data_IF_489124278030
#
_entry.id   IF_489124278030
#
_cell.length_a   1.000
_cell.length_b   1.000
_cell.length_c   1.000
_cell.angle_alpha   90.00
_cell.angle_beta   90.00
_cell.angle_gamma   90.00
#
_symmetry.space_group_name_H-M   'P 1'
#
loop_
_entity.id
_entity.type
_entity.pdbx_description
1 polymer ?
#
# COMPACT_ATOMS: atom_id res chain seq x y z
N UNK A 1 -3.08 -11.52 6.21
CA UNK A 1 -3.12 -10.05 6.53
C UNK A 1 -1.44 -9.85 7.18
N UNK A 2 -0.68 -9.11 6.61
CA UNK A 2 0.49 -8.29 6.52
C UNK A 2 0.31 -7.56 7.69
N UNK A 3 1.42 -7.49 9.31
CA UNK A 3 1.44 -6.89 10.10
C UNK A 3 2.62 -6.40 10.31
N UNK A 4 3.20 -5.51 11.38
CA UNK A 4 4.40 -5.58 11.73
C UNK A 4 4.75 -6.13 13.02
N UNK A 5 6.39 -6.01 13.55
CA UNK A 5 6.31 -6.62 15.11
C UNK A 5 5.60 -6.00 16.06
N UNK A 6 5.75 -4.26 15.49
CA UNK A 6 4.73 -3.28 16.63
C UNK A 6 3.33 -3.37 16.41
N UNK A 7 2.40 -4.24 15.88
CA UNK A 7 1.14 -4.05 16.20
C UNK A 7 0.73 -5.39 15.57
N UNK A 8 1.51 -6.87 15.75
CA UNK A 8 1.14 -7.96 15.23
C UNK A 8 0.03 -8.42 16.44
N UNK A 9 0.91 -8.26 17.54
CA UNK A 9 -0.11 -9.01 19.20
C UNK A 9 -1.52 -8.50 19.10
N UNK A 10 -1.09 -7.11 19.11
CA UNK A 10 -2.55 -5.82 19.24
C UNK A 10 -3.47 -6.71 18.14
N UNK A 11 -2.87 -6.35 17.12
CA UNK A 11 -4.18 -6.97 15.71
C UNK A 11 -4.79 -8.21 15.41
N UNK A 12 -4.09 -9.69 15.98
CA UNK A 12 -4.34 -10.32 16.25
C UNK A 12 -5.15 -10.99 17.73
N UNK A 13 -4.86 -10.39 18.25
CA UNK A 13 -5.94 -9.95 19.55
C UNK A 13 -7.36 -9.21 18.93
N UNK A 14 -7.38 -8.13 18.62
CA UNK A 14 -8.78 -7.61 17.72
C UNK A 14 -9.35 -8.53 17.43
N UNK A 15 -8.38 -9.11 16.03
CA UNK A 15 -9.58 -10.13 15.00
C UNK A 15 -10.20 -10.93 16.32
N UNK A 16 -9.29 -11.68 16.82
CA UNK A 16 -10.01 -12.70 18.12
C UNK A 16 -10.90 -12.31 18.96
N UNK A 17 -11.16 -11.01 19.16
CA UNK A 17 -11.79 -10.09 20.31
C UNK A 17 -13.37 -10.28 19.71
N UNK A 18 -13.12 -9.94 18.20
CA UNK A 18 -14.38 -9.57 17.23
C UNK A 18 -14.61 -11.54 16.59
N UNK A 19 -14.44 -12.26 17.34
CA UNK A 19 -14.69 -13.42 16.58
C UNK A 19 -14.36 -13.67 14.90
N UNK A 20 -13.18 -12.70 14.12
CA UNK A 20 -12.76 -12.84 13.29
C UNK A 20 -14.18 -12.36 12.23
N UNK A 21 -14.65 -11.40 12.57
CA UNK A 21 -16.08 -10.59 11.72
C UNK A 21 -16.70 -11.59 11.55
N UNK A 22 -16.77 -12.94 12.08
CA UNK A 22 -17.24 -14.34 11.50
C UNK A 22 -16.90 -14.97 10.22
N UNK A 23 -15.61 -14.30 9.81
CA UNK A 23 -15.26 -15.33 9.24
C UNK A 23 -14.34 -16.19 9.59
N UNK A 24 -14.13 -17.87 8.71
CA UNK A 24 -14.08 -18.92 9.43
C UNK A 24 -12.04 -18.65 9.75
N UNK A 25 -11.84 -18.53 11.09
CA UNK A 25 -10.36 -18.59 11.44
C UNK A 25 -9.27 -19.43 10.73
N UNK A 26 -9.73 -19.96 10.09
CA UNK A 26 -8.84 -21.35 9.03
C UNK A 26 -8.47 -20.92 7.84
N UNK A 27 -8.64 -19.72 7.42
CA UNK A 27 -8.74 -18.94 6.35
C UNK A 27 -7.99 -17.88 5.99
N UNK A 28 -7.63 -17.42 7.37
CA UNK A 28 -7.00 -16.13 8.44
C UNK A 28 -5.73 -16.04 8.88
N UNK A 29 -5.07 -15.82 7.42
CA UNK A 29 -3.07 -16.15 8.13
C UNK A 29 -2.66 -14.82 8.42
N UNK A 30 -1.89 -14.25 9.62
CA UNK A 30 -1.24 -13.64 9.99
C UNK A 30 0.30 -13.85 9.57
N UNK A 31 1.22 -12.50 9.16
CA UNK A 31 2.92 -12.67 8.74
C UNK A 31 2.94 -11.06 9.20
N UNK A 32 4.40 -11.09 9.30
CA UNK A 32 4.86 -10.20 10.17
C UNK A 32 5.90 -9.53 8.70
N UNK A 33 5.81 -8.02 8.34
CA UNK A 33 6.92 -7.81 7.55
C UNK A 33 7.97 -7.26 7.53
N UNK A 34 9.07 -7.33 7.19
CA UNK A 34 10.19 -6.48 7.52
C UNK A 34 10.29 -5.56 8.20
N UNK A 35 11.46 -4.97 9.23
CA UNK A 35 11.88 -4.08 10.13
C UNK A 35 13.23 -3.22 9.20
N UNK A 36 13.45 -2.11 9.13
CA UNK A 36 14.37 -1.71 9.04
C UNK A 36 14.91 -0.53 9.83
N UNK A 37 16.39 -0.54 10.10
CA UNK A 37 17.05 0.24 11.14
C UNK A 37 16.36 2.08 11.04
N UNK A 38 16.63 2.96 11.58
CA UNK A 38 16.14 4.37 11.24
C UNK A 38 18.07 4.95 11.65
N UNK A 39 17.69 6.35 10.54
CA UNK A 39 19.19 6.60 10.70
C UNK A 39 19.06 7.92 11.01
N UNK A 40 20.07 8.41 11.43
CA UNK A 40 20.00 9.69 12.02
C UNK A 40 20.38 10.96 10.44
N UNK A 41 20.46 12.31 10.35
CA UNK A 41 20.76 12.78 9.29
C UNK A 41 22.20 12.51 8.71
N UNK A 42 23.58 11.98 9.40
CA UNK A 42 24.65 11.45 9.37
C UNK A 42 24.66 10.17 8.69
N UNK A 43 23.53 9.51 9.04
CA UNK A 43 23.91 8.17 8.79
C UNK A 43 23.77 6.85 10.04
N UNK A 44 23.64 7.36 11.00
CA UNK A 44 24.42 7.30 12.38
C UNK A 44 23.13 6.25 12.78
N UNK A 45 22.95 4.91 13.06
CA UNK A 45 21.76 4.13 13.31
C UNK A 45 21.05 4.83 14.90
N UNK A 46 19.68 5.13 15.00
CA UNK A 46 19.15 5.61 15.86
C UNK A 46 19.03 4.37 16.78
N UNK A 47 19.36 5.00 18.31
CA UNK A 47 18.55 3.79 18.95
C UNK A 47 17.26 4.02 20.05
N UNK A 48 16.27 3.43 20.17
CA UNK A 48 14.67 3.64 21.03
C UNK A 48 14.99 2.69 22.47
N UNK A 49 16.21 2.55 22.88
CA UNK A 49 16.19 2.29 23.87
C UNK A 49 17.67 1.57 24.06
N UNK A 50 18.50 1.48 25.21
CA UNK A 50 20.00 1.30 25.31
C UNK A 50 20.19 0.00 24.68
N UNK A 51 19.80 -0.76 24.55
CA UNK A 51 20.02 -2.72 24.34
C UNK A 51 19.20 -2.40 22.51
N UNK A 52 18.56 -1.67 22.00
CA UNK A 52 17.38 -1.81 20.98
C UNK A 52 17.47 -0.29 20.20
N UNK A 53 17.67 -0.97 18.89
CA UNK A 53 17.75 -0.13 17.74
C UNK A 53 16.19 0.64 17.67
N UNK A 54 16.46 1.94 16.72
CA UNK A 54 14.76 2.23 16.23
C UNK A 54 14.78 1.52 15.19
N UNK A 55 13.61 0.65 15.36
CA UNK A 55 13.14 -0.10 13.85
C UNK A 55 11.72 0.24 13.68
N UNK A 56 11.65 0.57 12.38
CA UNK A 56 10.26 0.83 11.72
C UNK A 56 9.88 -0.42 10.80
N UNK A 57 9.06 -0.56 10.47
CA UNK A 57 8.49 -1.35 9.33
C UNK A 57 9.37 -0.64 7.52
N UNK A 58 9.16 -1.50 6.78
CA UNK A 58 10.02 -1.42 5.53
C UNK A 58 9.35 -0.50 4.57
N UNK A 59 8.24 -0.20 4.73
CA UNK A 59 6.76 -0.04 3.84
C UNK A 59 5.95 -1.47 3.09
N UNK A 60 4.84 -1.09 2.50
CA UNK A 60 4.27 -2.49 1.91
C UNK A 60 4.97 -2.85 0.61
N UNK A 61 5.87 -2.84 0.22
CA UNK A 61 6.51 -3.18 -0.80
C UNK A 61 6.84 -4.58 -0.65
N UNK A 62 7.67 -4.73 0.14
CA UNK A 62 8.13 -6.40 0.82
C UNK A 62 7.29 -7.22 1.29
N UNK A 63 5.56 -7.39 1.16
CA UNK A 63 5.00 -7.76 1.05
C UNK A 63 5.02 -9.49 0.64
N UNK A 64 5.28 -9.72 -0.42
CA UNK A 64 5.48 -10.98 -1.32
C UNK A 64 6.52 -11.37 -0.62
N UNK A 65 7.40 -11.16 -0.79
CA UNK A 65 8.97 -11.88 0.30
C UNK A 65 8.42 -11.95 1.97
N UNK A 66 7.77 -11.31 2.64
CA UNK A 66 7.27 -11.78 3.75
C UNK A 66 6.51 -12.77 3.52
N UNK A 67 5.54 -13.24 3.08
CA UNK A 67 4.70 -13.77 2.84
C UNK A 67 5.27 -15.31 2.46
N UNK A 68 6.40 -15.13 1.45
CA UNK A 68 7.39 -16.18 0.91
C UNK A 68 7.97 -17.17 2.32
N UNK A 69 8.55 -16.08 3.48
CA UNK A 69 8.95 -16.56 4.44
C UNK A 69 8.60 -16.86 5.32
N UNK A 70 6.93 -16.73 5.59
CA UNK A 70 6.31 -16.92 6.35
C UNK A 70 5.64 -18.45 5.99
N UNK A 71 6.09 -19.26 4.77
CA UNK A 71 5.76 -20.49 4.24
C UNK A 71 4.34 -20.54 3.17
N UNK A 72 3.73 -19.79 2.84
CA UNK A 72 2.57 -19.45 2.26
C UNK A 72 2.67 -19.73 0.77
N UNK A 73 3.73 -19.42 0.33
CA UNK A 73 3.85 -19.70 -1.09
C UNK A 73 4.01 -21.00 -1.63
N UNK A 74 3.62 -21.89 -0.74
CA UNK A 74 3.59 -23.66 -1.10
C UNK A 74 2.98 -24.09 -1.10
N UNK A 75 1.87 -23.23 0.13
CA UNK A 75 0.42 -23.66 0.43
C UNK A 75 -0.80 -23.00 -0.76
N UNK A 76 -0.29 -22.10 -1.07
CA UNK A 76 -0.91 -21.17 -2.33
C UNK A 76 -1.03 -22.09 -3.53
N UNK A 77 0.48 -22.40 -3.46
CA UNK A 77 0.84 -23.11 -5.19
C UNK A 77 0.05 -24.59 -5.00
N UNK A 78 -0.13 -24.91 -3.79
CA UNK A 78 -0.52 -26.65 -3.61
C UNK A 78 -2.46 -26.16 -3.79
N UNK A 79 -3.12 -25.08 -3.09
CA UNK A 79 -4.12 -24.84 -3.83
C UNK A 79 -4.85 -24.29 -5.25
N UNK A 80 -3.53 -25.03 -6.00
CA UNK A 80 -4.03 -23.74 -7.69
C UNK A 80 -3.94 -22.24 -7.26
N UNK A 81 -3.66 -21.74 -6.22
CA UNK A 81 -3.95 -20.21 -6.60
C UNK A 81 -3.10 -19.26 -7.29
N UNK A 82 -4.13 -18.64 -8.28
CA UNK A 82 -3.37 -18.11 -9.20
C UNK A 82 -2.91 -16.83 -9.17
N UNK A 83 -3.99 -16.05 -8.66
CA UNK A 83 -3.73 -14.63 -8.40
C UNK A 83 -3.71 -14.25 -6.74
N UNK A 84 -3.30 -13.06 -6.26
CA UNK A 84 -3.63 -12.50 -5.45
C UNK A 84 -3.68 -11.41 -5.29
N UNK A 85 -5.23 -10.63 -4.71
CA UNK A 85 -5.66 -9.10 -4.68
C UNK A 85 -5.12 -8.75 -3.26
N UNK A 86 -4.28 -7.48 -3.37
CA UNK A 86 -3.45 -6.85 -2.54
C UNK A 86 -4.25 -5.24 -2.32
N UNK A 87 -4.54 -5.13 -1.22
CA UNK A 87 -5.23 -3.67 -1.02
C UNK A 87 -4.79 -3.34 0.27
N UNK A 88 -5.04 -1.81 0.78
CA UNK A 88 -4.70 -1.58 1.79
C UNK A 88 -5.77 -1.20 2.49
N UNK A 89 -5.42 -1.13 4.15
CA UNK A 89 -6.72 -1.31 4.66
C UNK A 89 -7.21 -0.08 5.54
N UNK A 90 -6.95 0.93 4.74
CA UNK A 90 -7.22 2.40 5.01
C UNK A 90 -8.34 3.00 4.46
N UNK A 91 -8.66 1.93 3.00
CA UNK A 91 -9.66 2.18 2.06
C UNK A 91 -10.96 1.20 2.62
N UNK A 92 -12.25 1.85 3.67
CA UNK A 92 -13.44 1.02 3.92
C UNK A 92 -14.35 1.43 2.59
N UNK A 93 -14.31 1.36 2.25
CA UNK A 93 -15.05 0.64 0.44
C UNK A 93 -14.29 -0.32 -0.45
N UNK A 94 -13.69 -0.75 -0.17
CA UNK A 94 -12.71 -1.46 -0.82
C UNK A 94 -13.62 -2.60 -1.13
N UNK A 95 -13.38 -2.74 -2.25
CA UNK A 95 -14.59 -4.19 -2.83
C UNK A 95 -13.45 -5.07 -3.45
N UNK A 96 -13.42 -6.42 -1.86
CA UNK A 96 -12.23 -7.38 -1.93
C UNK A 96 -12.67 -8.22 -3.10
N UNK A 97 -11.95 -8.84 -3.57
CA UNK A 97 -11.79 -9.94 -4.84
C UNK A 97 -13.45 -10.01 -5.67
N UNK A 98 -13.52 -8.86 -6.10
CA UNK A 98 -14.24 -7.90 -6.99
C UNK A 98 -14.27 -9.04 -8.47
N UNK A 99 -15.78 -10.05 -8.99
CA UNK A 99 -15.27 -10.98 -9.27
C UNK A 99 -15.50 -10.64 -11.16
N UNK A 100 -15.83 -9.20 -11.33
CA UNK A 100 -15.95 -7.99 -12.37
C UNK A 100 -14.13 -8.14 -12.60
N UNK A 101 -13.58 -7.57 -11.66
CA UNK A 101 -12.77 -6.77 -11.86
C UNK A 101 -11.51 -7.93 -11.66
N UNK A 102 -11.63 -9.32 -11.02
CA UNK A 102 -10.52 -10.26 -11.60
C UNK A 102 -10.89 -10.47 -12.86
N UNK A 103 -12.12 -10.93 -13.63
CA UNK A 103 -12.77 -11.26 -14.97
C UNK A 103 -12.01 -10.70 -15.45
N UNK A 104 -12.10 -8.95 -15.87
CA UNK A 104 -11.77 -8.03 -16.85
C UNK A 104 -9.73 -8.51 -16.73
N UNK A 105 -9.52 -8.70 -15.56
CA UNK A 105 -7.60 -8.59 -15.46
C UNK A 105 -7.10 -9.62 -16.27
N UNK A 106 -8.03 -10.86 -15.61
CA UNK A 106 -7.54 -12.28 -16.75
C UNK A 106 -8.23 -12.17 -18.18
N UNK A 107 -9.26 -11.73 -18.64
CA UNK A 107 -9.61 -11.35 -19.73
C UNK A 107 -8.52 -10.73 -20.93
N UNK A 108 -8.26 -9.16 -20.18
CA UNK A 108 -6.82 -8.53 -20.65
C UNK A 108 -5.60 -9.73 -21.02
N UNK A 109 -5.19 -10.32 -20.23
CA UNK A 109 -3.89 -11.10 -20.75
C UNK A 109 -3.11 -10.35 -20.08
N UNK A 110 -3.41 -9.25 -18.60
CA UNK A 110 -1.99 -8.63 -17.99
C UNK A 110 -1.67 -9.23 -17.12
N UNK A 111 -0.55 -9.07 -16.71
CA UNK A 111 0.13 -9.78 -15.71
C UNK A 111 -0.39 -9.24 -14.08
N UNK A 112 -0.71 -7.86 -14.05
CA UNK A 112 -1.46 -7.60 -12.77
C UNK A 112 -2.94 -6.71 -13.75
N UNK A 113 -3.52 -5.73 -12.66
CA UNK A 113 -4.71 -5.02 -12.71
C UNK A 113 -4.41 -4.14 -11.64
N UNK A 114 -4.60 -3.00 -11.60
CA UNK A 114 -4.63 -1.70 -10.59
C UNK A 114 -6.53 -0.84 -10.69
N UNK A 115 -6.98 -1.06 -10.09
CA UNK A 115 -8.16 -0.04 -9.82
C UNK A 115 -7.54 1.17 -9.43
N UNK A 116 -8.21 2.12 -10.22
CA UNK A 116 -8.14 3.20 -10.33
C UNK A 116 -9.53 4.73 -10.27
N UNK A 117 -9.32 5.90 -9.59
CA UNK A 117 -10.01 6.41 -9.95
C UNK A 117 -10.16 8.14 -10.31
N UNK A 118 -10.71 8.29 -11.14
CA UNK A 118 -10.35 10.02 -11.75
C UNK A 118 -9.79 10.88 -10.78
N UNK A 119 -8.62 11.08 -11.24
CA UNK A 119 -8.07 12.65 -9.96
C UNK A 119 -9.45 14.22 -10.53
N UNK A 120 -9.42 14.70 -9.17
CA UNK A 120 -10.72 15.22 -9.28
C UNK A 120 -10.18 16.89 -9.29
N UNK A 121 -8.41 17.02 -9.06
CA UNK A 121 -7.77 18.31 -9.64
C UNK A 121 -6.39 17.69 -10.04
N UNK A 122 -5.71 18.74 -10.35
CA UNK A 122 -4.16 18.36 -10.53
C UNK A 122 -3.36 18.01 -9.39
N UNK A 123 -3.79 18.59 -8.17
CA UNK A 123 -3.15 19.59 -6.73
C UNK A 123 -3.59 17.79 -6.38
N UNK A 124 -4.65 17.02 -6.29
CA UNK A 124 -4.69 15.61 -5.29
C UNK A 124 -3.57 14.88 -5.15
N UNK A 125 -3.32 15.10 -4.19
CA UNK A 125 -2.32 14.30 -3.41
C UNK A 125 -2.56 12.44 -3.77
N UNK A 126 -2.20 12.10 -4.95
CA UNK A 126 -2.48 10.39 -5.32
C UNK A 126 -1.82 10.16 -6.37
N UNK A 127 -1.19 9.04 -6.06
CA UNK A 127 -0.51 8.25 -7.24
C UNK A 127 -1.24 7.48 -8.50
N UNK A 128 -0.48 7.89 -9.82
CA UNK A 128 -0.99 7.72 -11.07
C UNK A 128 -0.32 6.55 -11.01
N UNK A 129 -1.26 5.84 -11.88
CA UNK A 129 -0.76 4.34 -12.90
C UNK A 129 -1.00 5.68 -14.51
N UNK A 130 0.01 4.76 -14.97
CA UNK A 130 0.59 5.33 -16.25
C UNK A 130 1.56 4.56 -16.98
N UNK A 131 2.47 4.91 -17.79
CA UNK A 131 3.07 4.19 -18.74
C UNK A 131 4.14 4.76 -18.83
N UNK A 132 5.61 4.04 -18.62
CA UNK A 132 6.98 4.72 -18.51
C UNK A 132 7.70 3.61 -19.75
N UNK A 133 8.44 4.29 -21.12
CA UNK A 133 9.32 3.39 -21.77
C UNK A 133 7.94 2.28 -21.95
N UNK A 134 7.10 1.93 -22.17
CA UNK A 134 5.71 1.57 -22.72
C UNK A 134 5.83 0.09 -21.30
N UNK A 135 6.33 0.03 -20.43
CA UNK A 135 6.04 -0.33 -19.14
C UNK A 135 5.16 -0.01 -18.44
N UNK A 136 3.82 -0.65 -17.62
CA UNK A 136 3.34 -0.14 -16.64
C UNK A 136 4.16 0.93 -15.40
N UNK A 137 3.91 1.80 -14.68
CA UNK A 137 4.43 3.03 -13.53
C UNK A 137 3.32 3.52 -12.68
N UNK A 138 3.98 3.77 -11.85
CA UNK A 138 3.12 4.94 -10.49
C UNK A 138 3.47 5.65 -10.40
N UNK A 139 3.47 7.27 -11.08
CA UNK A 139 4.03 8.06 -10.29
C UNK A 139 3.55 8.88 -9.04
N UNK A 140 4.30 8.90 -8.09
CA UNK A 140 3.92 9.64 -6.72
C UNK A 140 3.60 11.06 -7.35
N UNK A 141 2.52 11.65 -6.15
CA UNK A 141 1.88 12.87 -6.33
C UNK A 141 3.35 13.88 -6.19
N UNK A 142 4.10 13.56 -5.48
CA UNK A 142 5.22 14.33 -5.27
C UNK A 142 6.59 14.45 -6.01
N UNK A 143 6.45 13.48 -7.35
CA UNK A 143 7.78 13.17 -7.98
C UNK A 143 6.83 13.67 -9.30
N UNK A 144 5.31 14.10 -9.52
CA UNK A 144 4.93 14.98 -10.66
C UNK A 144 5.68 16.65 -10.82
N UNK A 145 5.72 16.75 -12.01
CA UNK A 145 6.37 18.05 -12.00
C UNK A 145 5.11 18.86 -12.10
N UNK A 146 5.18 20.42 -12.29
CA UNK A 146 3.90 21.40 -12.74
C UNK A 146 3.39 21.00 -13.97
N UNK A 147 3.86 20.69 -15.03
CA UNK A 147 3.61 20.28 -16.29
C UNK A 147 3.13 19.16 -16.37
N UNK A 148 3.56 18.16 -15.86
CA UNK A 148 2.61 16.45 -15.93
C UNK A 148 1.66 16.62 -15.71
N UNK A 149 1.10 17.76 -13.96
CA UNK A 149 -0.08 17.65 -13.46
C UNK A 149 -1.34 18.56 -14.40
N UNK A 150 -0.63 19.52 -15.02
CA UNK A 150 -1.53 20.34 -15.53
C UNK A 150 -1.75 19.85 -17.29
N UNK A 151 -1.04 18.82 -17.66
CA UNK A 151 -1.21 17.94 -19.00
C UNK A 151 -2.56 17.81 -19.22
N UNK A 152 -3.75 17.89 -20.52
CA UNK A 152 -4.48 17.72 -20.65
C UNK A 152 -4.33 16.69 -21.97
N UNK A 153 -5.23 15.99 -22.47
CA UNK A 153 -5.41 15.42 -23.72
C UNK A 153 -6.45 16.87 -24.47
N UNK A 154 -6.85 15.76 -25.75
CA UNK A 154 -7.73 16.83 -26.75
C UNK A 154 -9.06 17.29 -26.11
N UNK A 155 -9.56 16.56 -25.08
CA UNK A 155 -10.99 17.02 -24.74
C UNK A 155 -10.89 17.25 -23.67
N UNK A 156 -9.61 18.09 -23.01
CA UNK A 156 -9.36 18.88 -21.80
C UNK A 156 -9.31 17.98 -20.52
N UNK A 157 -9.38 16.91 -20.69
CA UNK A 157 -9.28 16.31 -19.36
C UNK A 157 -7.53 16.22 -19.10
N UNK A 158 -7.60 15.76 -17.67
CA UNK A 158 -5.95 15.50 -17.49
C UNK A 158 -5.32 14.16 -17.69
N UNK A 159 -4.10 14.56 -18.52
CA UNK A 159 -3.60 13.47 -19.19
C UNK A 159 -3.22 12.53 -18.08
N UNK A 160 -2.56 12.85 -16.69
CA UNK A 160 -2.20 11.76 -15.64
C UNK A 160 -3.30 12.13 -14.99
N UNK A 161 -4.57 11.07 -15.19
CA UNK A 161 -5.61 11.32 -14.11
C UNK A 161 -5.98 10.14 -13.62
N UNK A 162 -5.22 8.46 -13.63
CA UNK A 162 -5.40 7.67 -13.21
C UNK A 162 -4.94 7.28 -11.86
N UNK A 163 -5.88 8.11 -11.18
CA UNK A 163 -5.28 7.98 -9.60
C UNK A 163 -5.33 6.37 -9.02
N UNK A 164 -4.78 5.73 -8.20
CA UNK A 164 -4.17 4.27 -7.82
C UNK A 164 -5.24 4.30 -5.85
N UNK A 165 -5.84 3.33 -5.64
CA UNK A 165 -6.54 3.01 -4.86
C UNK A 165 -5.96 2.40 -3.57
N UNK A 166 -4.34 1.86 -4.32
CA UNK A 166 -3.70 0.72 -3.46
C UNK A 166 -5.03 -0.46 -3.73
N UNK A 167 -5.10 -1.04 -4.74
CA UNK A 167 -5.96 -2.15 -5.25
C UNK A 167 -5.60 -2.58 -5.83
N UNK A 168 -4.73 -3.51 -5.73
CA UNK A 168 -4.08 -4.53 -6.82
C UNK A 168 -4.32 -5.55 -6.80
N UNK A 169 -4.49 -6.48 -8.50
CA UNK A 169 -4.58 -8.11 -8.47
C UNK A 169 -3.41 -8.51 -9.41
N UNK A 170 -2.55 -9.37 -8.61
CA UNK A 170 -1.15 -9.88 -9.36
C UNK A 170 -1.20 -10.77 -9.71
N UNK A 171 -0.57 -11.25 -10.93
CA UNK A 171 -0.69 -13.35 -10.98
C UNK A 171 0.71 -13.31 -10.40
N UNK A 172 0.04 -14.48 -9.82
CA UNK A 172 1.26 -15.40 -8.51
C UNK A 172 2.48 -15.77 -9.38
N UNK A 173 2.08 -16.58 -10.88
CA UNK A 173 3.35 -16.58 -11.28
C UNK A 173 4.36 -15.59 -12.04
N UNK A 174 3.82 -14.53 -12.13
CA UNK A 174 4.76 -13.37 -12.43
C UNK A 174 5.78 -12.76 -10.85
N UNK A 175 4.84 -12.70 -9.70
CA UNK A 175 5.58 -12.27 -8.54
C UNK A 175 6.49 -13.39 -8.28
N UNK A 176 6.26 -14.69 -8.78
CA UNK A 176 7.33 -15.63 -8.67
C UNK A 176 8.52 -15.31 -9.35
N UNK A 177 8.49 -14.99 -10.93
CA UNK A 177 9.70 -14.24 -12.08
C UNK A 177 10.35 -13.73 -11.17
N UNK A 178 9.66 -12.25 -10.71
CA UNK A 178 10.45 -11.19 -9.85
C UNK A 178 11.16 -11.26 -8.85
N UNK A 179 10.62 -12.49 -7.62
CA UNK A 179 11.02 -12.47 -6.75
C UNK A 179 12.55 -12.24 -6.29
N UNK A 180 13.32 -12.31 -7.14
CA UNK A 180 14.65 -12.30 -6.86
C UNK A 180 15.28 -10.87 -6.88
N UNK A 181 14.64 -10.44 -7.40
CA UNK A 181 14.74 -8.66 -7.71
C UNK A 181 14.74 -7.93 -6.51
N UNK A 182 15.36 -6.71 -6.43
CA UNK A 182 15.37 -5.93 -5.36
C UNK A 182 14.33 -4.73 -6.09
N UNK A 183 13.45 -4.11 -5.26
CA UNK A 183 12.96 -3.07 -5.55
C UNK A 183 13.57 -1.92 -4.80
N UNK A 184 13.17 -0.21 -5.36
CA UNK A 184 14.06 0.88 -5.13
C UNK A 184 14.07 0.62 -3.77
N UNK A 185 14.64 1.77 -2.92
CA UNK A 185 14.55 1.87 -1.80
C UNK A 185 13.86 3.34 -1.69
N UNK A 186 12.71 3.67 -1.01
CA UNK A 186 12.33 5.12 -0.68
C UNK A 186 13.35 5.44 0.50
N UNK A 187 13.63 6.99 0.89
CA UNK A 187 13.69 7.38 1.78
C UNK A 187 13.45 8.33 2.26
N UNK A 188 12.72 8.28 3.51
CA UNK A 188 11.83 9.62 3.96
C UNK A 188 12.07 9.99 5.57
N UNK A 189 12.05 10.93 5.00
CA UNK A 189 12.00 11.98 6.62
C UNK A 189 11.31 11.64 7.54
N UNK A 190 11.24 11.47 8.52
CA UNK A 190 10.15 11.41 9.04
C UNK A 190 10.98 11.62 10.91
N UNK A 191 9.62 11.63 12.13
CA UNK A 191 10.25 12.56 12.92
C UNK A 191 10.00 10.99 14.09
N UNK A 192 11.24 10.60 14.26
CA UNK A 192 11.98 9.38 14.87
C UNK A 192 11.76 9.63 16.10
N UNK A 193 11.35 9.23 17.03
CA UNK A 193 11.38 9.15 18.44
C UNK A 193 13.10 8.25 18.89
N UNK A 194 13.83 8.79 19.66
CA UNK A 194 15.22 8.48 19.78
C UNK A 194 15.63 8.37 21.38
N UNK A 195 16.59 7.91 21.90
CA UNK A 195 17.58 7.71 22.54
C UNK A 195 18.81 8.79 22.82
N UNK A 196 18.64 10.10 23.90
CA UNK A 196 19.88 11.07 23.92
C UNK A 196 20.81 10.36 24.24
N UNK A 197 22.21 11.55 24.36
CA UNK A 197 22.80 11.37 24.73
C UNK A 197 23.30 10.77 26.30
N UNK A 198 21.97 11.41 27.18
CA UNK A 198 22.16 10.88 28.33
C UNK A 198 21.35 9.81 28.53
N UNK A 199 20.83 9.06 27.90
CA UNK A 199 20.23 7.87 27.82
C UNK A 199 18.14 7.96 28.26
N UNK A 200 17.81 8.99 27.47
CA UNK A 200 16.43 9.60 28.29
C UNK A 200 15.92 8.93 26.37
N UNK A 201 14.72 9.05 26.53
CA UNK A 201 13.89 8.92 25.35
C UNK A 201 13.36 10.44 24.97
N UNK A 202 13.42 10.74 23.75
CA UNK A 202 13.29 11.80 23.31
C UNK A 202 12.46 12.06 21.96
N UNK A 203 11.47 12.48 21.94
CA UNK A 203 10.24 13.17 21.12
C UNK A 203 10.50 14.00 19.91
N UNK A 204 10.84 13.99 19.01
CA UNK A 204 11.07 15.30 18.21
C UNK A 204 9.92 15.97 17.50
N UNK A 205 9.54 16.70 17.88
CA UNK A 205 8.80 17.85 16.89
C UNK A 205 8.93 18.40 15.79
N UNK A 206 9.73 18.18 15.00
CA UNK A 206 10.21 17.75 13.27
C UNK A 206 10.99 16.63 13.00
N UNK A 207 11.22 16.68 11.49
CA UNK A 207 11.81 15.44 11.47
C UNK A 207 13.22 15.19 11.76
N UNK A 208 13.77 14.31 12.33
CA UNK A 208 15.06 14.17 12.56
C UNK A 208 15.73 12.82 12.04
N UNK A 209 15.16 12.59 11.32
CA UNK A 209 15.77 11.31 10.48
C UNK A 209 15.08 10.64 9.76
N UNK A 210 15.89 9.73 9.01
CA UNK A 210 15.26 8.90 7.64
C UNK A 210 15.28 7.05 8.01
N UNK A 211 13.65 6.65 7.48
CA UNK A 211 13.72 5.84 7.63
C UNK A 211 13.45 5.19 5.72
N UNK A 212 13.59 3.70 5.72
CA UNK A 212 13.95 3.46 4.72
C UNK A 212 12.33 2.34 4.42
N UNK A 213 11.61 2.29 2.86
CA UNK A 213 10.45 1.63 2.48
C UNK A 213 10.91 1.29 0.95
N UNK A 214 10.28 -0.05 0.89
CA UNK A 214 10.22 -0.62 0.17
C UNK A 214 8.46 -0.51 -0.65
N UNK A 215 7.96 -0.02 -1.59
CA UNK A 215 7.07 -0.01 -2.29
C UNK A 215 6.12 -1.18 -2.98
N UNK A 216 4.94 -0.62 -2.72
CA UNK A 216 4.39 -2.16 -3.54
C UNK A 216 3.41 -1.25 -5.11
N UNK A 217 3.94 0.28 -5.20
CA UNK A 217 3.68 0.47 -6.70
C UNK A 217 5.36 0.84 -7.80
N UNK A 218 6.28 -0.28 -6.89
CA UNK A 218 7.46 -0.45 -7.64
C UNK A 218 6.80 -1.65 -8.08
N UNK A 219 6.61 -2.53 -7.28
CA UNK A 219 6.40 -4.00 -7.97
C UNK A 219 5.18 -3.46 -9.75
N UNK A 220 4.38 -2.52 -9.39
CA UNK A 220 3.86 -2.66 -10.90
C UNK A 220 4.61 -2.42 -11.97
N UNK A 221 5.85 -1.71 -11.29
CA UNK A 221 6.88 -1.34 -12.62
C UNK A 221 7.91 -2.48 -12.94
N UNK A 222 7.69 -4.12 -12.43
CA UNK A 222 8.66 -4.71 -12.62
C UNK A 222 7.61 -5.73 -13.36
N UNK A 223 6.24 -5.60 -13.38
CA UNK A 223 5.14 -5.98 -14.47
C UNK A 223 5.60 -5.60 -15.88
N UNK A 224 5.11 -6.80 -16.91
CA UNK A 224 5.32 -6.26 -18.19
C UNK A 224 4.04 -5.90 -18.67
N UNK A 225 2.81 -6.07 -17.78
CA UNK A 225 1.52 -5.27 -18.20
C UNK A 225 0.47 -4.81 -17.15
N UNK A 226 -0.20 -4.05 -17.06
CA UNK A 226 -1.13 -4.02 -16.43
C UNK A 226 -2.52 -3.54 -16.52
N UNK A 227 -3.59 -3.71 -16.08
CA UNK A 227 -4.72 -3.11 -16.62
C UNK A 227 -5.20 -1.92 -15.71
N UNK A 228 -5.16 -0.71 -16.13
CA UNK A 228 -6.21 0.10 -15.09
C UNK A 228 -7.43 -0.30 -15.32
N UNK A 229 -7.87 -0.16 -13.97
CA UNK A 229 -9.39 -0.82 -13.91
C UNK A 229 -10.09 0.87 -13.24
N UNK A 230 -10.99 1.31 -13.71
CA UNK A 230 -11.54 2.78 -13.68
C UNK A 230 -13.05 2.34 -12.83
N UNK A 231 -13.10 2.85 -11.88
CA UNK A 231 -13.54 2.73 -10.98
C UNK A 231 -14.71 3.55 -10.12
N UNK A 232 -15.98 3.79 -9.67
CA UNK A 232 -16.76 5.10 -9.37
C UNK A 232 -16.18 5.03 -7.69
N UNK A 233 -15.88 6.48 -7.82
CA UNK A 233 -14.77 7.24 -6.42
C UNK A 233 -15.56 6.67 -5.49
N UNK A 234 -17.19 7.38 -5.56
CA UNK A 234 -18.15 7.28 -4.24
C UNK A 234 -18.15 5.82 -3.37
N UNK A 235 -18.16 4.96 -4.91
CA UNK A 235 -18.67 3.38 -4.55
C UNK A 235 -17.00 2.74 -4.31
N UNK A 236 -16.05 3.15 -4.36
CA UNK A 236 -15.15 2.11 -4.39
C UNK A 236 -13.64 3.21 -3.39
N UNK A 237 -13.56 4.13 -3.07
CA UNK A 237 -12.56 4.92 -2.78
C UNK A 237 -12.89 5.92 -1.33
N UNK A 238 -12.80 5.74 -0.23
CA UNK A 238 -12.91 6.22 1.07
C UNK A 238 -11.72 5.80 2.36
N UNK A 239 -10.65 6.14 1.70
CA UNK A 239 -9.62 6.46 2.64
C UNK A 239 -9.21 7.23 3.96
N UNK A 240 -8.79 6.43 4.99
CA UNK A 240 -8.82 7.61 6.27
C UNK A 240 -7.51 7.43 6.33
N UNK A 241 -7.32 8.69 6.21
CA UNK A 241 -5.70 9.11 6.77
C UNK A 241 -5.57 10.11 7.06
N UNK A 242 -6.68 10.78 7.80
CA UNK A 242 -6.69 12.33 8.50
C UNK A 242 -7.89 12.31 9.66
N UNK A 243 -7.24 12.79 10.46
CA UNK A 243 -8.52 13.11 11.86
C UNK A 243 -10.01 13.77 11.39
N UNK A 244 -9.33 14.76 10.65
CA UNK A 244 -10.67 15.54 9.88
C UNK A 244 -10.52 16.21 8.88
N UNK A 245 -11.54 16.57 8.22
CA UNK A 245 -11.08 17.07 7.26
C UNK A 245 -11.53 16.08 5.72
N UNK A 246 -10.48 16.14 4.86
CA UNK A 246 -10.83 15.52 3.67
C UNK A 246 -10.01 13.70 3.99
N UNK A 247 -10.54 12.55 3.83
CA UNK A 247 -9.75 11.57 4.25
C UNK A 247 -9.51 11.13 5.25
N UNK A 248 -11.13 11.45 5.90
CA UNK A 248 -11.45 11.35 7.52
C UNK A 248 -12.29 10.53 8.11
N UNK A 249 -12.13 10.05 8.80
CA UNK A 249 -13.16 9.25 9.51
C UNK A 249 -14.76 9.69 9.29
N UNK A 250 -15.01 11.11 9.48
CA UNK A 250 -16.52 11.51 8.88
C UNK A 250 -17.13 11.40 7.93
N UNK A 251 -15.76 11.44 6.86
CA UNK A 251 -16.03 11.52 5.34
C UNK A 251 -16.25 10.09 4.96
N UNK A 252 -15.37 9.20 5.19
CA UNK A 252 -15.74 7.82 5.16
C UNK A 252 -17.27 7.16 5.73
N UNK A 253 -17.29 7.90 6.87
CA UNK A 253 -19.05 7.06 6.79
C UNK A 253 -19.39 7.51 6.51
N UNK A 254 -19.68 9.18 6.02
CA UNK A 254 -20.74 9.39 4.85
C UNK A 254 -20.32 8.54 3.95
N UNK A 255 -19.77 8.03 3.24
CA UNK A 255 -19.88 7.56 1.68
C UNK A 255 -20.45 6.06 1.94
N UNK A 256 -19.88 5.59 2.95
CA UNK A 256 -20.69 4.11 3.83
C UNK A 256 -21.82 4.14 3.34
N UNK A 257 -22.30 5.33 4.68
CA UNK A 257 -23.93 5.49 4.76
C UNK A 257 -24.42 6.24 3.11
N UNK A 258 -24.19 6.32 1.76
CA UNK A 258 -24.35 6.71 1.04
C UNK A 258 -24.40 5.63 0.39
N UNK A 259 -23.32 4.34 0.28
CA UNK A 259 -23.64 3.06 -0.05
C UNK A 259 -24.32 2.08 0.39
N UNK A 260 -25.64 2.75 1.47
CA UNK A 260 -26.07 1.72 1.99
C UNK A 260 -25.81 0.62 3.31
N UNK A 261 -24.64 0.90 3.94
CA UNK A 261 -23.82 0.31 4.96
C UNK A 261 -24.20 0.94 6.11
N UNK A 262 -25.21 0.23 6.99
CA UNK A 262 -25.21 0.39 8.09
C UNK A 262 -24.36 0.44 9.37
N UNK A 263 -23.95 1.43 9.68
CA UNK A 263 -22.86 2.35 10.74
C UNK A 263 -23.42 2.66 11.81
#
# INVERSE_FOLDING_TARGET
IMTSQKNHDETTAFFREHQYFGYDPAYIHFFKQDMAPSVDYNGKVMLEAKDRISLSPNGNGGWFSSLCRAGYLKEMQEKGIEWLSVFSVDNVLQRINDPVYVGAVIASGCDCGGKVVRKVSPEERVGVLCKEDGKPAIVEYYEMTDDMRNLRDENGNLLYNFGVTLNYLFRLKRLEDIRSQKLPIHIVEKKIPYLDENGKEAKPEAPNGYKFEDLVLDMIHMMDSCLPYEVVRENEFAPVKNKEGADSVDTARELLKKNGVQI
#
